data_IF_998789416253
#
_entry.id   IF_998789416253
#
_cell.length_a   1.000
_cell.length_b   1.000
_cell.length_c   1.000
_cell.angle_alpha   90.00
_cell.angle_beta   90.00
_cell.angle_gamma   90.00
#
_symmetry.space_group_name_H-M   'P 1'
#
loop_
_entity.id
_entity.type
_entity.pdbx_description
1 polymer ?
#
# COMPACT_ATOMS: atom_id res chain seq x y z
N UNK A 1 -31.82 6.50 1.98
CA UNK A 1 -31.77 7.66 1.33
C UNK A 1 -30.36 8.26 2.21
N UNK A 2 -29.31 7.99 1.40
CA UNK A 2 -28.23 8.90 2.19
C UNK A 2 -27.75 9.90 2.02
N UNK A 3 -27.98 10.99 2.53
CA UNK A 3 -28.26 12.41 2.51
C UNK A 3 -26.59 12.63 2.35
N UNK A 4 -25.48 12.46 2.81
CA UNK A 4 -24.34 12.02 3.09
C UNK A 4 -23.61 12.36 1.33
N UNK A 5 -23.96 11.40 1.22
CA UNK A 5 -22.96 11.38 -0.16
C UNK A 5 -23.91 12.30 -1.66
N UNK A 6 -25.61 12.23 -1.72
CA UNK A 6 -25.95 13.10 -2.59
C UNK A 6 -24.99 14.54 -2.10
N UNK A 7 -25.16 15.28 -1.18
CA UNK A 7 -24.66 16.36 -1.27
C UNK A 7 -23.05 16.59 -1.44
N UNK A 8 -22.34 16.02 -1.21
CA UNK A 8 -20.47 15.86 -1.58
C UNK A 8 -20.54 15.51 -2.69
N UNK A 9 -21.43 14.85 -3.48
CA UNK A 9 -21.25 14.60 -5.50
C UNK A 9 -21.78 16.00 -5.80
N UNK A 10 -22.58 16.54 -5.90
CA UNK A 10 -23.23 17.71 -5.52
C UNK A 10 -22.10 19.12 -6.00
N UNK A 11 -21.72 19.05 -4.33
CA UNK A 11 -20.53 20.31 -4.44
C UNK A 11 -19.55 19.85 -5.39
N UNK A 12 -19.11 18.59 -5.32
CA UNK A 12 -17.85 18.09 -6.53
C UNK A 12 -18.41 18.91 -7.58
N UNK A 13 -19.11 18.44 -8.22
CA UNK A 13 -19.89 18.80 -9.58
C UNK A 13 -19.66 20.40 -9.68
N UNK A 14 -20.29 21.41 -8.65
CA UNK A 14 -19.98 22.85 -8.56
C UNK A 14 -19.11 23.25 -8.53
N UNK A 15 -18.16 22.33 -7.89
CA UNK A 15 -16.68 22.78 -7.88
C UNK A 15 -15.85 22.73 -9.23
N UNK A 16 -16.35 21.88 -9.44
CA UNK A 16 -15.00 21.12 -10.94
C UNK A 16 -15.90 22.11 -12.01
N UNK A 17 -17.47 22.38 -12.24
CA UNK A 17 -17.61 23.75 -12.91
C UNK A 17 -17.65 25.18 -12.80
N UNK A 18 -17.46 25.18 -11.56
CA UNK A 18 -16.56 26.52 -11.45
C UNK A 18 -15.09 26.94 -11.55
N UNK A 19 -14.48 25.42 -11.18
CA UNK A 19 -13.27 25.40 -12.19
C UNK A 19 -12.50 25.48 -13.41
N UNK A 20 -12.44 26.68 -14.41
CA UNK A 20 -11.77 26.57 -15.77
C UNK A 20 -11.08 25.85 -15.78
N UNK A 21 -10.77 24.49 -15.79
CA UNK A 21 -9.41 23.43 -15.90
C UNK A 21 -9.28 23.66 -17.19
N UNK A 22 -8.61 24.22 -17.28
CA UNK A 22 -7.34 24.85 -18.36
C UNK A 22 -6.62 22.87 -18.92
N UNK A 23 -7.29 22.26 -19.99
CA UNK A 23 -6.26 21.20 -19.85
C UNK A 23 -4.89 21.78 -21.31
N UNK A 24 -3.99 21.82 -20.88
CA UNK A 24 -3.06 22.03 -21.71
C UNK A 24 -3.16 20.90 -22.85
N UNK A 25 -3.50 20.60 -24.10
CA UNK A 25 -3.06 19.66 -24.77
C UNK A 25 -1.90 19.06 -25.00
N UNK A 26 -2.32 17.72 -24.56
CA UNK A 26 -1.13 16.75 -24.66
C UNK A 26 -0.23 16.57 -26.08
N UNK A 27 0.67 17.25 -26.41
CA UNK A 27 1.70 17.34 -27.50
C UNK A 27 1.90 15.51 -27.72
N UNK A 28 0.97 14.82 -28.06
CA UNK A 28 1.78 13.17 -28.52
C UNK A 28 0.49 12.86 -28.79
N UNK A 29 0.32 11.44 -29.25
CA UNK A 29 -0.94 10.18 -29.45
C UNK A 29 -0.94 9.64 -28.35
N UNK A 30 -2.04 9.66 -28.13
CA UNK A 30 -2.24 8.36 -27.03
C UNK A 30 -1.59 7.08 -27.09
N UNK A 31 -1.09 7.06 -25.94
CA UNK A 31 -0.09 6.09 -26.02
C UNK A 31 -0.68 4.54 -26.28
N UNK A 32 -0.58 3.32 -26.23
CA UNK A 32 -1.03 2.35 -26.62
C UNK A 32 -0.15 1.43 -25.76
N UNK A 33 -1.78 0.58 -25.32
CA UNK A 33 -1.68 -0.29 -23.88
C UNK A 33 -0.53 -1.33 -24.20
N UNK A 34 -0.16 -1.87 -25.03
CA UNK A 34 1.02 -2.95 -25.34
C UNK A 34 2.18 -1.87 -25.08
N UNK A 35 2.73 -0.11 -25.28
CA UNK A 35 3.91 0.31 -25.23
C UNK A 35 3.96 0.72 -23.57
N UNK A 36 2.55 0.73 -22.89
CA UNK A 36 2.83 0.97 -21.35
C UNK A 36 3.27 -0.50 -20.61
N UNK A 37 2.82 -1.43 -21.52
CA UNK A 37 3.50 -2.71 -20.83
C UNK A 37 4.95 -2.91 -21.27
N UNK A 38 5.10 -2.53 -22.42
CA UNK A 38 6.56 -2.36 -22.86
C UNK A 38 7.93 -1.97 -21.91
N UNK A 39 7.09 -1.40 -20.96
CA UNK A 39 8.09 -0.35 -20.27
C UNK A 39 8.31 -1.12 -18.97
N UNK A 40 8.05 -2.54 -18.68
CA UNK A 40 8.04 -3.70 -17.62
C UNK A 40 9.11 -4.18 -18.69
N UNK A 41 9.68 -4.02 -19.52
CA UNK A 41 11.36 -4.40 -20.05
C UNK A 41 12.03 -3.50 -18.99
N UNK A 42 11.99 -2.16 -18.73
CA UNK A 42 12.55 -1.70 -17.96
C UNK A 42 12.97 -2.29 -16.36
N UNK A 43 13.79 -2.59 -16.09
CA UNK A 43 14.36 -2.98 -14.71
C UNK A 43 13.80 -2.36 -13.65
N UNK A 44 14.06 -0.86 -13.49
CA UNK A 44 13.68 -0.26 -12.45
C UNK A 44 11.99 0.08 -12.04
N UNK A 45 11.79 0.34 -13.69
CA UNK A 45 9.60 0.12 -13.67
C UNK A 45 9.44 -1.37 -13.53
N UNK A 46 9.73 -2.56 -13.86
CA UNK A 46 8.98 -3.88 -13.13
C UNK A 46 9.57 -3.56 -11.59
N UNK A 47 10.49 -3.56 -10.83
CA UNK A 47 10.73 -3.17 -9.17
C UNK A 47 9.93 -2.07 -8.68
N UNK A 48 9.38 -1.31 -9.57
CA UNK A 48 8.38 -0.32 -8.85
C UNK A 48 7.16 -0.77 -9.67
N UNK A 49 6.54 -1.64 -9.92
CA UNK A 49 5.63 -2.24 -10.57
C UNK A 49 5.18 -3.06 -9.11
N UNK A 50 6.07 -4.49 -9.44
CA UNK A 50 6.22 -5.11 -7.99
C UNK A 50 6.43 -4.91 -6.68
N UNK A 51 6.87 -3.43 -6.70
CA UNK A 51 7.12 -3.09 -5.35
C UNK A 51 5.20 -2.16 -4.93
N UNK A 52 4.69 -1.96 -6.02
CA UNK A 52 3.42 -1.27 -5.57
C UNK A 52 2.67 -2.34 -5.17
N UNK A 53 2.73 -3.58 -6.57
CA UNK A 53 2.06 -4.75 -6.28
C UNK A 53 1.91 -5.27 -4.94
N UNK A 54 3.52 -5.17 -4.26
CA UNK A 54 3.31 -6.32 -2.83
C UNK A 54 2.91 -4.85 -1.47
N UNK A 55 3.13 -3.79 -1.59
CA UNK A 55 2.61 -2.79 -0.74
C UNK A 55 0.85 -2.99 -0.79
N UNK A 56 0.56 -3.26 -1.80
CA UNK A 56 -1.12 -3.04 -1.81
C UNK A 56 -1.64 -4.55 -1.46
N UNK A 57 -0.71 -5.67 -1.26
CA UNK A 57 -1.08 -7.09 -1.43
C UNK A 57 -0.58 -7.14 0.30
N UNK A 58 0.45 -6.80 0.95
CA UNK A 58 0.29 -5.67 2.07
C UNK A 58 -0.62 -5.22 3.27
N UNK A 59 -1.25 -4.45 2.49
CA UNK A 59 -2.47 -3.41 2.75
C UNK A 59 -3.93 -4.27 2.98
N UNK A 60 -4.01 -4.89 1.96
CA UNK A 60 -5.25 -5.64 1.81
C UNK A 60 -5.12 -7.14 2.81
N UNK A 61 -3.70 -7.57 2.35
CA UNK A 61 -3.45 -9.08 3.23
C UNK A 61 -3.68 -7.97 5.09
N UNK A 62 -3.31 -7.51 5.10
CA UNK A 62 -3.15 -6.85 6.57
C UNK A 62 -5.09 -6.50 7.31
N UNK A 63 -5.44 -5.77 6.40
CA UNK A 63 -7.30 -5.53 6.35
C UNK A 63 -8.05 -6.93 6.91
N UNK A 64 -7.77 -8.03 6.32
CA UNK A 64 -7.97 -8.81 5.75
C UNK A 64 -7.74 -9.88 7.08
N UNK A 65 -6.65 -10.23 7.07
CA UNK A 65 -5.98 -11.37 8.07
C UNK A 65 -5.98 -10.35 9.67
N UNK A 66 -5.80 -9.63 9.70
CA UNK A 66 -5.68 -8.60 11.38
C UNK A 66 -6.72 -9.39 12.19
N UNK A 67 -8.08 -9.47 11.71
CA UNK A 67 -9.11 -9.82 12.71
C UNK A 67 -9.22 -11.27 12.83
N UNK A 68 -8.58 -12.21 11.32
CA UNK A 68 -8.61 -13.46 11.70
C UNK A 68 -7.91 -13.98 12.64
N UNK A 69 -6.47 -13.25 13.21
CA UNK A 69 -5.55 -13.35 14.01
C UNK A 69 -6.33 -13.21 15.43
N UNK A 70 -6.88 -12.45 15.54
CA UNK A 70 -7.64 -12.27 16.96
C UNK A 70 -8.90 -13.42 17.30
N UNK A 71 -9.25 -13.76 15.81
CA UNK A 71 -10.31 -14.84 16.20
C UNK A 71 -9.75 -16.05 16.68
N UNK A 72 -8.94 -16.47 15.61
CA UNK A 72 -7.79 -17.49 16.13
C UNK A 72 -7.41 -17.93 17.09
N UNK A 73 -6.53 -16.73 17.60
CA UNK A 73 -5.84 -16.80 18.49
C UNK A 73 -6.35 -16.58 20.03
N UNK A 74 -7.04 -15.38 19.98
CA UNK A 74 -7.72 -15.08 21.10
C UNK A 74 -9.03 -15.49 21.03
N UNK A 75 -9.81 -15.98 20.82
CA UNK A 75 -11.27 -16.23 20.51
C UNK A 75 -12.16 -15.32 20.57
N UNK A 76 -11.72 -14.26 20.10
CA UNK A 76 -12.55 -12.65 19.89
C UNK A 76 -14.02 -13.11 18.84
N UNK A 77 -15.12 -12.54 19.25
CA UNK A 77 -15.70 -12.19 18.31
C UNK A 77 -15.63 -11.55 17.07
N UNK A 78 -16.50 -11.62 15.95
CA UNK A 78 -15.96 -10.80 14.75
C UNK A 78 -16.20 -9.54 14.92
N UNK A 79 -16.92 -9.29 15.60
CA UNK A 79 -17.37 -7.88 16.01
C UNK A 79 -15.95 -6.95 16.68
N UNK A 80 -15.39 -7.43 17.62
CA UNK A 80 -14.10 -6.93 18.83
C UNK A 80 -13.24 -6.79 17.76
N UNK A 81 -12.76 -7.96 16.96
CA UNK A 81 -11.58 -8.64 15.96
C UNK A 81 -11.61 -7.35 14.96
N UNK A 82 -12.96 -6.66 14.63
CA UNK A 82 -13.25 -5.84 13.61
C UNK A 82 -12.38 -4.34 13.67
N UNK A 83 -12.05 -3.89 15.26
CA UNK A 83 -11.52 -3.13 15.95
C UNK A 83 -10.31 -2.81 15.32
N UNK A 84 -9.45 -4.47 15.19
CA UNK A 84 -7.94 -4.39 14.19
C UNK A 84 -7.93 -3.79 13.16
N UNK A 85 -8.81 -3.49 12.12
CA UNK A 85 -8.82 -3.10 11.03
C UNK A 85 -9.60 -1.45 11.01
N UNK A 86 -9.77 -0.93 12.04
CA UNK A 86 -10.07 0.52 12.18
C UNK A 86 -8.57 0.97 12.99
N UNK A 87 -7.96 0.17 13.57
CA UNK A 87 -6.43 0.91 14.08
C UNK A 87 -5.42 0.53 13.02
N UNK A 88 -5.96 -0.49 12.25
CA UNK A 88 -4.78 0.08 10.81
C UNK A 88 -4.92 0.72 10.32
N UNK A 89 -6.13 1.33 10.09
CA UNK A 89 -6.21 2.35 8.94
C UNK A 89 -6.05 3.98 9.49
N UNK A 90 -6.76 3.97 11.02
CA UNK A 90 -5.75 4.81 11.83
C UNK A 90 -4.53 5.26 11.97
N UNK A 91 -3.82 4.42 12.37
CA UNK A 91 -2.22 4.68 12.15
C UNK A 91 -1.60 4.82 11.03
N UNK A 92 -2.56 3.96 9.73
CA UNK A 92 -2.22 4.48 8.30
C UNK A 92 -2.27 6.25 8.07
N UNK A 93 -3.45 6.76 8.29
CA UNK A 93 -3.84 7.72 8.29
C UNK A 93 -3.15 8.86 8.82
N UNK A 94 -2.66 8.77 10.36
CA UNK A 94 -1.55 9.35 11.08
C UNK A 94 -0.01 9.27 10.30
N UNK A 95 0.03 7.95 9.95
CA UNK A 95 1.45 7.84 9.12
C UNK A 95 1.73 9.09 7.65
N UNK A 96 0.64 9.02 7.23
CA UNK A 96 0.20 9.79 6.13
C UNK A 96 0.75 11.12 6.43
N UNK A 97 -0.33 11.76 6.94
CA UNK A 97 0.07 13.31 7.31
C UNK A 97 1.30 13.45 8.45
N UNK A 98 2.11 12.58 9.04
CA UNK A 98 3.43 12.77 9.44
C UNK A 98 4.20 12.60 8.60
N UNK A 99 4.20 11.86 7.85
CA UNK A 99 5.05 11.47 6.50
C UNK A 99 5.23 12.61 5.71
N UNK A 100 4.04 13.62 5.35
CA UNK A 100 4.10 14.34 4.39
C UNK A 100 4.91 15.91 4.74
N UNK A 101 5.05 15.45 6.82
CA UNK A 101 6.13 16.82 7.50
C UNK A 101 7.62 16.61 7.23
N UNK A 102 7.79 14.82 7.62
CA UNK A 102 8.93 14.54 7.42
C UNK A 102 9.73 14.03 6.29
N UNK A 103 8.87 14.16 5.56
CA UNK A 103 9.38 13.92 3.70
C UNK A 103 10.15 15.61 3.63
N UNK A 104 9.50 16.25 4.09
CA UNK A 104 10.22 17.62 3.90
C UNK A 104 11.83 17.66 4.27
N UNK A 105 11.66 16.94 5.40
CA UNK A 105 13.25 17.03 5.81
C UNK A 105 13.83 16.03 5.97
N UNK A 106 13.81 14.91 5.70
CA UNK A 106 14.14 13.24 5.64
C UNK A 106 14.19 12.73 3.98
N UNK A 107 15.40 12.63 3.90
CA UNK A 107 15.47 11.97 2.43
C UNK A 107 14.17 10.73 2.44
N UNK A 108 14.05 10.40 1.31
CA UNK A 108 12.35 9.64 0.44
C UNK A 108 13.11 7.91 0.88
N UNK A 109 14.40 7.64 0.48
CA UNK A 109 15.02 6.42 0.65
C UNK A 109 15.43 6.34 2.46
N UNK A 110 15.46 7.12 3.30
CA UNK A 110 15.74 7.09 4.64
C UNK A 110 14.78 6.41 5.19
N UNK A 111 13.28 7.24 4.97
CA UNK A 111 11.91 7.54 5.35
C UNK A 111 11.80 5.84 5.13
N UNK A 112 11.60 5.35 3.83
CA UNK A 112 11.42 4.55 3.29
C UNK A 112 11.70 3.33 4.11
N UNK A 113 13.03 3.14 4.20
CA UNK A 113 13.71 1.90 4.64
C UNK A 113 13.43 2.14 5.93
N UNK A 114 13.33 3.43 7.15
CA UNK A 114 12.54 2.81 8.50
C UNK A 114 10.74 2.31 8.56
N UNK A 115 10.48 2.97 7.55
CA UNK A 115 8.90 2.45 7.27
C UNK A 115 9.09 0.31 7.15
N UNK A 116 9.45 0.58 6.20
CA UNK A 116 9.95 -1.00 5.98
C UNK A 116 10.33 -1.98 6.94
N UNK A 117 11.41 -1.52 7.49
CA UNK A 117 12.24 -2.29 8.63
C UNK A 117 10.95 -1.91 10.09
N UNK A 118 10.13 -1.01 10.13
CA UNK A 118 8.81 -1.05 11.17
C UNK A 118 8.38 -2.03 10.62
N UNK A 119 7.68 -2.40 9.71
CA UNK A 119 6.85 -3.32 9.12
C UNK A 119 7.13 -4.86 9.44
N UNK A 120 8.73 -4.96 9.25
CA UNK A 120 9.51 -6.06 9.18
C UNK A 120 9.04 -6.70 10.58
N UNK A 121 9.80 -5.86 11.17
CA UNK A 121 9.49 -6.00 13.04
C UNK A 121 7.88 -6.09 13.30
N UNK A 122 7.44 -5.80 12.85
CA UNK A 122 5.72 -5.81 13.02
C UNK A 122 5.36 -7.05 12.64
N UNK A 123 5.80 -7.54 11.24
CA UNK A 123 5.00 -9.12 10.82
C UNK A 123 5.95 -10.10 12.05
N UNK A 124 7.07 -9.26 12.26
CA UNK A 124 7.97 -11.25 12.78
C UNK A 124 7.10 -11.09 14.83
N UNK A 125 6.38 -10.24 14.67
CA UNK A 125 5.65 -9.76 15.98
C UNK A 125 4.55 -10.50 16.30
N UNK A 126 4.07 -9.94 14.76
CA UNK A 126 2.64 -10.84 14.57
C UNK A 126 3.08 -12.69 14.63
N UNK A 127 3.93 -12.84 14.24
CA UNK A 127 4.63 -15.00 14.48
C UNK A 127 4.76 -14.94 15.96
N UNK A 128 5.27 -14.20 16.72
CA UNK A 128 5.48 -13.94 18.06
C UNK A 128 4.25 -14.20 19.30
N UNK A 129 3.96 -13.41 19.35
CA UNK A 129 2.84 -12.58 20.15
C UNK A 129 1.93 -13.49 20.10
N UNK A 130 1.41 -13.64 21.13
CA UNK A 130 -0.07 -13.85 21.46
C UNK A 130 -1.14 -13.00 22.32
N UNK A 131 -0.42 -12.16 22.96
CA UNK A 131 -1.02 -10.99 23.60
C UNK A 131 -2.05 -10.09 22.69
N UNK A 132 -3.39 -9.60 23.01
CA UNK A 132 -4.03 -8.88 22.28
C UNK A 132 -3.43 -7.80 22.09
N UNK A 133 -2.51 -6.62 23.25
CA UNK A 133 -2.16 -5.48 22.89
C UNK A 133 -0.73 -5.47 22.16
N UNK A 134 -0.37 -6.38 21.96
CA UNK A 134 1.22 -6.94 20.94
C UNK A 134 0.72 -6.97 19.70
N UNK A 135 -0.45 -7.59 19.68
CA UNK A 135 -1.18 -8.05 17.92
C UNK A 135 -1.05 -6.63 18.15
N UNK A 136 -2.16 -5.81 18.59
CA UNK A 136 -2.58 -4.66 18.40
C UNK A 136 -1.58 -3.49 17.77
N UNK A 137 -0.60 -3.40 18.63
CA UNK A 137 0.58 -2.99 18.86
C UNK A 137 1.12 -3.06 17.00
N UNK A 138 1.82 -4.30 16.68
CA UNK A 138 1.94 -4.79 15.39
C UNK A 138 0.91 -4.55 14.44
N UNK A 139 -0.26 -4.25 14.24
CA UNK A 139 -0.88 -4.11 13.29
C UNK A 139 -0.76 -2.61 13.54
N UNK A 140 -1.02 -1.42 14.04
CA UNK A 140 -0.67 -0.36 13.96
C UNK A 140 0.11 0.33 13.67
N UNK A 141 1.88 -0.39 14.03
CA UNK A 141 3.12 -0.40 13.04
C UNK A 141 2.99 -0.41 11.59
N UNK A 142 2.80 -1.99 11.57
CA UNK A 142 2.46 -2.41 9.85
C UNK A 142 1.21 -1.25 8.91
N UNK A 143 0.68 -0.43 9.63
CA UNK A 143 -0.74 0.65 9.21
C UNK A 143 0.54 1.90 9.02
N UNK A 144 1.15 2.49 10.09
CA UNK A 144 1.99 3.22 10.25
C UNK A 144 3.31 3.08 9.10
N UNK A 145 4.11 1.89 8.87
CA UNK A 145 4.80 1.57 7.92
C UNK A 145 4.60 1.98 6.88
N UNK A 146 3.22 1.37 6.15
CA UNK A 146 2.73 0.69 4.72
C UNK A 146 2.49 2.48 4.13
N UNK A 147 2.30 2.86 5.20
CA UNK A 147 1.29 4.49 4.90
C UNK A 147 1.85 5.54 3.10
N UNK A 148 2.87 5.34 3.49
CA UNK A 148 3.95 6.83 2.29
C UNK A 148 4.92 5.41 1.58
N UNK A 149 4.71 3.88 1.65
CA UNK A 149 5.24 3.20 0.42
C UNK A 149 4.52 3.48 -0.82
N UNK A 150 3.54 3.95 -0.65
CA UNK A 150 2.60 3.64 -2.22
C UNK A 150 3.25 5.18 -3.01
N UNK A 151 3.18 5.86 -2.50
CA UNK A 151 3.65 7.52 -2.92
C UNK A 151 5.05 7.37 -3.32
N UNK A 152 5.62 7.16 -2.14
CA UNK A 152 7.36 7.00 -2.59
C UNK A 152 7.63 6.09 -3.78
N UNK A 153 7.24 5.04 -3.95
CA UNK A 153 7.12 4.03 -5.38
C UNK A 153 6.98 4.92 -6.77
N UNK A 154 5.98 5.30 -6.45
CA UNK A 154 4.70 6.16 -7.35
C UNK A 154 5.74 7.11 -7.91
N UNK A 155 6.40 8.02 -7.17
CA UNK A 155 7.00 9.12 -7.43
C UNK A 155 8.39 8.86 -7.96
N UNK A 156 8.96 7.65 -7.60
CA UNK A 156 10.58 7.04 -7.47
C UNK A 156 10.51 6.74 -9.48
N UNK A 157 9.19 6.10 -9.52
CA UNK A 157 9.12 5.77 -11.08
C UNK A 157 8.81 6.83 -12.12
N UNK A 158 8.00 8.00 -11.69
CA UNK A 158 8.00 8.89 -12.55
C UNK A 158 8.90 9.81 -12.55
N UNK A 159 9.92 9.88 -11.76
CA UNK A 159 11.15 10.79 -11.63
C UNK A 159 12.19 10.38 -12.39
N UNK A 160 11.98 8.53 -12.90
CA UNK A 160 13.06 7.85 -13.80
C UNK A 160 12.46 7.79 -15.26
N UNK A 161 11.51 7.91 -15.48
CA UNK A 161 10.76 8.62 -17.04
C UNK A 161 9.61 9.66 -17.03
N UNK A 162 10.83 10.88 -16.68
CA UNK A 162 9.89 12.17 -17.25
C UNK A 162 9.30 12.22 -18.42
N UNK A 163 9.95 11.83 -18.95
CA UNK A 163 9.08 12.00 -20.68
C UNK A 163 7.88 11.05 -21.09
N UNK A 164 7.98 10.15 -20.42
CA UNK A 164 6.46 8.96 -20.35
C UNK A 164 6.03 8.92 -18.71
N UNK A 165 5.73 10.22 -18.36
CA UNK A 165 4.76 9.84 -16.96
C UNK A 165 3.50 9.22 -17.01
N UNK A 166 3.07 9.43 -18.12
CA UNK A 166 1.16 9.19 -18.12
C UNK A 166 1.22 7.56 -18.06
N UNK A 167 2.29 7.00 -19.19
CA UNK A 167 2.43 5.76 -19.57
C UNK A 167 2.54 4.80 -17.76
N UNK A 168 4.15 5.20 -17.28
CA UNK A 168 4.60 5.45 -16.23
C UNK A 168 3.39 4.81 -14.76
N UNK A 169 2.41 6.11 -14.40
CA UNK A 169 1.10 6.41 -13.72
C UNK A 169 0.37 5.12 -14.12
N UNK A 170 0.03 5.30 -15.58
CA UNK A 170 -0.77 3.86 -15.81
C UNK A 170 -0.61 2.71 -15.71
N UNK A 171 0.99 2.23 -15.36
CA UNK A 171 1.63 0.64 -15.97
C UNK A 171 1.46 0.96 -13.36
N UNK A 172 1.90 1.84 -12.97
CA UNK A 172 2.12 1.35 -11.32
C UNK A 172 0.59 1.54 -10.88
N UNK A 173 -0.44 1.95 -11.53
CA UNK A 173 -2.20 2.26 -10.50
C UNK A 173 -2.35 0.50 -11.56
N UNK A 174 -2.17 0.30 -12.54
CA UNK A 174 -1.97 -1.34 -13.04
C UNK A 174 -1.29 -2.19 -11.69
N UNK A 175 -0.22 -2.38 -10.73
CA UNK A 175 -0.05 -2.96 -9.89
C UNK A 175 -1.02 -2.85 -8.66
N UNK A 176 -1.71 -1.98 -8.93
CA UNK A 176 -2.89 -2.43 -7.52
C UNK A 176 -4.01 -3.90 -7.75
N UNK A 177 -3.01 -4.33 -8.96
CA UNK A 177 -3.92 -6.02 -9.09
C UNK A 177 -3.06 -6.68 -7.97
N UNK A 178 -2.13 -6.31 -7.21
CA UNK A 178 -1.34 -7.18 -5.99
C UNK A 178 -2.22 -7.14 -4.91
N UNK A 179 -3.00 -6.50 -4.96
CA UNK A 179 -4.67 -6.40 -4.20
C UNK A 179 -5.57 -7.89 -4.05
N UNK A 180 -5.11 -8.72 -5.40
CA UNK A 180 -6.25 -9.46 -5.67
C UNK A 180 -5.46 -10.99 -5.54
N UNK A 181 -3.73 -10.96 -6.09
CA UNK A 181 -2.87 -11.52 -6.00
C UNK A 181 -2.45 -12.24 -4.68
N UNK A 182 -1.81 -11.37 -3.85
CA UNK A 182 -1.94 -11.85 -2.61
C UNK A 182 -2.95 -12.15 -1.90
N UNK A 183 -4.15 -11.75 -1.74
CA UNK A 183 -5.11 -12.86 -1.10
C UNK A 183 -4.92 -14.16 -0.83
N UNK A 184 -5.13 -14.45 -2.81
CA UNK A 184 -5.25 -15.33 -2.91
C UNK A 184 -4.26 -16.32 -2.91
N UNK A 185 -3.01 -15.83 -2.31
CA UNK A 185 -1.67 -16.69 -1.85
C UNK A 185 -1.75 -16.91 -0.39
N UNK A 186 -2.19 -15.72 0.34
CA UNK A 186 -2.84 -15.73 1.97
C UNK A 186 -3.97 -16.77 2.13
N UNK A 187 -4.71 -17.09 0.85
CA UNK A 187 -5.82 -18.15 1.32
C UNK A 187 -5.26 -19.47 1.17
N UNK A 188 -4.64 -19.99 0.32
CA UNK A 188 -4.01 -20.97 0.24
C UNK A 188 -3.07 -21.34 1.30
N UNK A 189 -2.15 -20.66 1.22
CA UNK A 189 -0.91 -20.83 2.56
C UNK A 189 -2.13 -20.83 4.34
N UNK A 190 -2.75 -20.19 4.31
CA UNK A 190 -3.84 -20.05 5.35
C UNK A 190 -4.78 -21.80 5.85
N UNK A 191 -4.53 -22.15 4.64
CA UNK A 191 -5.45 -23.16 4.68
C UNK A 191 -4.62 -24.39 5.19
N UNK A 192 -3.47 -24.21 4.84
CA UNK A 192 -2.24 -25.29 4.96
C UNK A 192 -1.40 -24.79 6.17
N UNK A 193 -1.39 -23.75 6.96
CA UNK A 193 -0.27 -23.70 8.71
C UNK A 193 -1.55 -22.66 9.07
N UNK A 194 -2.86 -22.15 8.62
CA UNK A 194 -3.73 -21.37 9.58
C UNK A 194 -3.08 -19.92 9.62
N UNK A 195 -3.47 -19.00 10.34
CA UNK A 195 -3.21 -17.30 9.86
C UNK A 195 -1.66 -16.89 9.89
N UNK A 196 -1.04 -17.64 10.05
CA UNK A 196 0.51 -17.74 9.94
C UNK A 196 0.93 -17.97 9.15
N UNK A 197 0.82 -18.77 7.87
CA UNK A 197 0.81 -19.00 6.55
C UNK A 197 -0.11 -17.65 5.92
N UNK A 198 -0.69 -16.86 5.86
CA UNK A 198 -1.08 -15.24 5.49
C UNK A 198 0.26 -14.83 6.01
N UNK A 199 0.71 -14.43 7.30
CA UNK A 199 1.56 -13.69 7.19
C UNK A 199 2.73 -13.82 6.90
N UNK A 200 3.06 -14.95 6.79
CA UNK A 200 4.33 -15.17 6.05
C UNK A 200 4.38 -14.96 4.39
N UNK A 201 3.10 -15.55 3.82
CA UNK A 201 3.34 -14.76 2.07
C UNK A 201 3.22 -13.00 2.42
N UNK A 202 2.62 -12.28 3.48
CA UNK A 202 3.32 -10.66 3.87
C UNK A 202 4.06 -10.44 3.81
N UNK A 203 4.52 -11.33 4.98
CA UNK A 203 6.41 -11.07 5.25
C UNK A 203 7.10 -11.30 3.65
N UNK A 204 7.05 -12.31 2.78
CA UNK A 204 7.87 -12.10 1.24
C UNK A 204 7.61 -10.66 0.65
N UNK A 205 6.42 -10.23 1.02
CA UNK A 205 6.20 -8.71 0.27
C UNK A 205 6.90 -7.72 1.31
N UNK A 206 7.08 -8.29 2.19
CA UNK A 206 7.75 -6.67 3.36
C UNK A 206 9.61 -7.09 2.94
N UNK A 207 9.56 -8.11 2.71
CA UNK A 207 11.62 -8.45 2.23
C UNK A 207 11.67 -8.20 0.78
N UNK A 208 10.88 -8.21 -0.12
CA UNK A 208 10.80 -7.18 -1.36
C UNK A 208 10.69 -6.05 -1.29
N UNK A 209 10.05 -5.07 -0.50
CA UNK A 209 10.30 -3.47 -0.22
C UNK A 209 11.25 -3.43 -0.01
N UNK A 210 12.12 -4.28 1.31
CA UNK A 210 13.46 -4.08 2.07
C UNK A 210 14.49 -3.98 0.78
N UNK A 211 14.69 -5.13 -0.25
CA UNK A 211 15.37 -5.20 -1.44
C UNK A 211 14.77 -4.18 -2.38
N UNK A 212 14.01 -3.61 -2.41
CA UNK A 212 13.40 -2.58 -3.13
C UNK A 212 14.43 -1.01 -2.57
N UNK A 213 14.23 -1.22 -1.52
CA UNK A 213 15.02 0.08 -0.34
C UNK A 213 16.28 0.43 -1.25
N UNK A 214 16.95 -0.40 -1.70
CA UNK A 214 18.36 -0.43 -1.98
C UNK A 214 18.86 0.18 -3.59
N UNK A 215 17.64 0.28 -4.49
CA UNK A 215 17.34 0.48 -5.64
C UNK A 215 16.42 2.20 -5.36
N UNK A 216 16.37 2.55 -4.66
CA UNK A 216 15.86 3.76 -4.29
C UNK A 216 17.26 4.92 -4.69
N UNK A 217 16.77 5.71 -5.53
CA UNK A 217 17.63 6.87 -5.74
C UNK A 217 17.43 8.09 -4.84
N UNK A 218 18.45 8.47 -4.18
CA UNK A 218 18.60 9.72 -3.09
C UNK A 218 17.73 11.15 -3.85
#
# INVERSE_FOLDING_TARGET
CDWSSDVCSSDLILLLNATQITEEPEEGKPSTFGQCLALLGKPFILLSFLGIMCHVGIDVGTNTTAPKILMERLGMTLADAGFATSLYFIFRTAGCFLGAFILQKMAAKTFFAISVLCMLAAMFGLFVFQDQAMIYVCIALIGFGNSNVFPIIFSQAMLYMPDKKNEVSGLMIMGLFGGTIFPLAMGVASDAVGQSGAVAVMLVGVLYLMFYTWRIKK
#
